data_IF_927636363343
#
_entry.id   IF_927636363343
#
_cell.length_a   1.000
_cell.length_b   1.000
_cell.length_c   1.000
_cell.angle_alpha   90.00
_cell.angle_beta   90.00
_cell.angle_gamma   90.00
#
_symmetry.space_group_name_H-M   'P 1'
#
loop_
_entity.id
_entity.type
_entity.pdbx_description
1 polymer ?
#
# COMPACT_ATOMS: atom_id res chain seq x y z
N UNK A 1 34.63 30.35 -18.66
CA UNK A 1 33.48 30.28 -19.31
C UNK A 1 33.11 31.86 -18.87
N UNK A 2 32.80 33.07 -19.78
CA UNK A 2 32.04 34.04 -19.55
C UNK A 2 30.89 34.52 -19.83
N UNK A 3 30.09 34.47 -18.66
CA UNK A 3 28.61 34.43 -19.21
C UNK A 3 28.18 36.09 -19.71
N UNK A 4 27.93 36.31 -20.58
CA UNK A 4 27.25 37.80 -21.17
C UNK A 4 25.63 38.16 -20.74
N UNK A 5 25.48 39.62 -19.91
CA UNK A 5 24.31 39.21 -19.47
C UNK A 5 22.92 40.19 -20.33
N UNK A 6 23.16 39.83 -21.96
CA UNK A 6 22.73 40.95 -22.87
C UNK A 6 21.13 40.59 -23.30
N UNK A 7 20.37 39.11 -22.62
CA UNK A 7 19.78 38.34 -23.22
C UNK A 7 18.12 39.17 -22.67
N UNK A 8 18.15 39.90 -21.59
CA UNK A 8 16.88 40.13 -20.93
C UNK A 8 16.17 41.32 -21.28
N UNK A 9 15.95 41.61 -22.68
CA UNK A 9 14.79 42.52 -23.13
C UNK A 9 13.62 41.56 -23.51
N UNK A 10 13.42 40.17 -23.99
CA UNK A 10 12.36 39.57 -24.46
C UNK A 10 11.13 39.02 -23.30
N UNK A 11 11.20 39.19 -21.81
CA UNK A 11 10.31 39.30 -20.97
C UNK A 11 9.22 39.98 -20.49
N UNK A 12 8.85 41.10 -21.09
CA UNK A 12 8.23 42.27 -20.78
C UNK A 12 6.57 41.89 -21.22
N UNK A 13 6.45 41.56 -22.65
CA UNK A 13 4.84 40.86 -23.10
C UNK A 13 4.53 40.14 -22.07
N UNK A 14 5.00 38.86 -22.18
CA UNK A 14 4.27 37.83 -21.15
C UNK A 14 3.77 38.39 -19.99
N UNK A 15 4.23 39.42 -19.29
CA UNK A 15 3.39 39.70 -17.63
C UNK A 15 2.19 40.62 -18.02
N UNK A 16 1.70 41.24 -18.88
CA UNK A 16 0.94 42.07 -19.30
C UNK A 16 -0.82 41.38 -19.61
N UNK A 17 -0.23 40.47 -20.37
CA UNK A 17 -1.07 39.53 -20.80
C UNK A 17 -2.10 38.69 -19.84
N UNK A 18 -1.11 38.21 -17.89
CA UNK A 18 -1.69 37.52 -17.75
C UNK A 18 -2.53 38.53 -16.42
N UNK A 19 -2.21 39.54 -16.68
CA UNK A 19 -3.17 40.74 -15.60
C UNK A 19 -4.77 40.77 -15.81
N UNK A 20 -4.98 40.71 -17.29
CA UNK A 20 -6.60 40.50 -17.37
C UNK A 20 -7.20 39.07 -17.69
N UNK A 21 -6.29 38.15 -17.19
CA UNK A 21 -7.33 36.99 -17.25
C UNK A 21 -7.75 36.57 -15.54
N UNK A 22 -7.21 37.25 -15.05
CA UNK A 22 -7.90 37.32 -13.58
C UNK A 22 -8.55 38.46 -12.80
N UNK A 23 -9.44 38.77 -13.61
CA UNK A 23 -10.78 39.45 -12.99
C UNK A 23 -11.94 38.60 -13.66
N UNK A 24 -12.03 36.89 -13.43
CA UNK A 24 -13.22 36.09 -13.42
C UNK A 24 -12.96 35.57 -12.00
N UNK A 25 -14.50 35.79 -11.39
CA UNK A 25 -14.56 35.65 -9.97
C UNK A 25 -14.40 34.11 -9.77
N UNK A 26 -13.82 33.32 -8.75
CA UNK A 26 -13.49 31.65 -8.46
C UNK A 26 -14.98 30.94 -8.97
N UNK A 27 -15.73 31.45 -8.80
CA UNK A 27 -17.28 30.97 -8.51
C UNK A 27 -17.86 30.96 -9.32
N UNK A 28 -17.54 31.75 -10.76
CA UNK A 28 -18.43 32.01 -11.65
C UNK A 28 -18.23 30.42 -12.94
N UNK A 29 -16.80 30.37 -12.98
CA UNK A 29 -16.36 29.70 -13.96
C UNK A 29 -16.71 27.94 -13.57
N UNK A 30 -16.72 27.74 -12.43
CA UNK A 30 -16.99 26.24 -12.25
C UNK A 30 -18.88 25.99 -12.40
N UNK A 31 -19.68 26.98 -12.21
CA UNK A 31 -21.04 27.09 -12.39
C UNK A 31 -21.17 27.25 -13.83
N UNK A 32 -20.37 27.83 -14.88
CA UNK A 32 -20.74 27.51 -16.24
C UNK A 32 -20.25 26.00 -16.61
N UNK A 33 -19.20 25.64 -16.27
CA UNK A 33 -19.02 24.48 -16.67
C UNK A 33 -20.07 23.11 -16.14
N UNK A 34 -20.26 23.16 -14.88
CA UNK A 34 -21.55 22.10 -14.40
C UNK A 34 -22.49 22.62 -14.98
N UNK A 35 -23.41 23.24 -15.80
CA UNK A 35 -24.41 23.91 -16.63
C UNK A 35 -23.62 23.51 -17.68
N UNK A 36 -23.15 23.39 -18.38
CA UNK A 36 -22.48 23.42 -19.61
C UNK A 36 -22.85 21.53 -19.59
N UNK A 37 -21.96 21.10 -18.91
CA UNK A 37 -22.20 19.53 -18.48
C UNK A 37 -23.85 18.94 -18.12
N UNK A 38 -24.42 19.62 -17.58
CA UNK A 38 -26.33 19.32 -17.18
C UNK A 38 -26.87 19.49 -18.72
N UNK A 39 -26.87 20.59 -19.74
CA UNK A 39 -27.28 21.08 -21.36
C UNK A 39 -26.97 20.36 -21.90
N UNK A 40 -25.40 19.10 -21.82
CA UNK A 40 -25.11 18.24 -22.82
C UNK A 40 -25.86 17.17 -22.45
N UNK A 41 -26.34 16.57 -21.35
CA UNK A 41 -27.44 15.39 -20.97
C UNK A 41 -28.77 15.64 -21.54
N UNK A 42 -29.42 16.54 -21.85
CA UNK A 42 -30.42 16.63 -21.99
C UNK A 42 -30.88 17.21 -23.61
N UNK A 43 -30.38 16.28 -24.54
CA UNK A 43 -30.45 16.56 -26.08
C UNK A 43 -30.89 15.76 -26.71
N UNK A 44 -32.16 15.17 -27.08
CA UNK A 44 -32.41 14.30 -27.79
C UNK A 44 -32.02 14.14 -29.45
N UNK A 45 -31.45 13.14 -30.36
CA UNK A 45 -31.15 12.91 -30.85
C UNK A 45 -31.79 13.76 -32.21
N UNK A 46 -30.49 14.55 -33.21
CA UNK A 46 -30.62 14.45 -34.38
C UNK A 46 -29.19 15.15 -34.80
N UNK A 47 -28.48 14.15 -35.93
CA UNK A 47 -27.90 14.97 -36.67
C UNK A 47 -26.15 14.61 -36.84
N UNK A 48 -25.98 13.98 -37.77
CA UNK A 48 -24.36 13.63 -38.27
C UNK A 48 -23.26 13.33 -37.23
N UNK A 49 -22.75 11.86 -37.75
CA UNK A 49 -21.35 11.71 -37.40
C UNK A 49 -20.50 12.39 -37.93
N UNK A 50 -19.82 13.06 -36.59
CA UNK A 50 -18.32 13.52 -37.07
C UNK A 50 -17.85 13.13 -35.61
N UNK A 51 -17.36 12.05 -34.98
CA UNK A 51 -16.23 12.07 -34.25
C UNK A 51 -15.35 12.55 -34.10
N UNK A 52 -15.41 13.38 -32.77
CA UNK A 52 -13.91 14.02 -32.36
C UNK A 52 -13.09 13.04 -32.09
N UNK A 53 -11.39 13.07 -32.04
CA UNK A 53 -10.67 12.22 -31.67
C UNK A 53 -10.91 12.49 -30.26
N UNK A 54 -10.70 10.78 -29.85
CA UNK A 54 -10.28 10.64 -28.64
C UNK A 54 -9.15 10.57 -28.27
N UNK A 55 -8.64 12.20 -27.43
CA UNK A 55 -8.29 12.64 -26.71
C UNK A 55 -8.12 11.57 -25.33
N UNK A 56 -7.42 11.02 -25.45
CA UNK A 56 -6.92 10.42 -24.74
C UNK A 56 -7.01 11.05 -23.09
N UNK A 57 -7.60 10.97 -21.71
CA UNK A 57 -7.70 11.21 -21.13
C UNK A 57 -6.55 10.89 -20.19
N UNK A 58 -5.35 11.26 -19.30
CA UNK A 58 -4.85 10.69 -18.84
C UNK A 58 -5.67 10.30 -17.30
N UNK A 59 -6.05 11.06 -16.92
CA UNK A 59 -6.83 11.43 -15.72
C UNK A 59 -8.26 9.36 -16.12
N UNK A 60 -8.63 9.30 -17.05
CA UNK A 60 -9.11 8.04 -17.17
C UNK A 60 -8.50 6.75 -17.27
N UNK A 61 -6.80 6.84 -17.08
CA UNK A 61 -6.36 5.96 -17.30
C UNK A 61 -5.46 5.48 -15.40
N UNK A 62 -5.85 6.23 -14.86
CA UNK A 62 -6.33 6.22 -13.24
C UNK A 62 -7.23 5.77 -12.89
N UNK A 63 -8.07 4.97 -13.71
CA UNK A 63 -9.47 4.22 -13.54
C UNK A 63 -9.18 2.56 -13.68
N UNK A 64 -7.94 2.59 -14.16
CA UNK A 64 -6.84 0.97 -13.81
C UNK A 64 -6.57 1.21 -12.00
N UNK A 65 -7.28 1.84 -11.78
CA UNK A 65 -7.52 0.25 -10.27
C UNK A 65 -7.24 -0.94 -10.03
N UNK A 66 -5.66 -0.92 -9.99
CA UNK A 66 -5.12 -2.70 -9.55
C UNK A 66 -6.34 -3.39 -9.54
N UNK A 67 -7.00 -4.11 -10.34
CA UNK A 67 -7.76 -5.01 -10.36
C UNK A 67 -7.46 -5.73 -8.99
N UNK A 68 -8.34 -5.60 -7.81
CA UNK A 68 -7.93 -6.07 -6.66
C UNK A 68 -8.07 -7.73 -6.92
N UNK A 69 -6.99 -7.94 -6.82
CA UNK A 69 -6.72 -9.52 -7.08
C UNK A 69 -7.68 -10.54 -6.16
N UNK A 70 -7.92 -11.15 -6.48
CA UNK A 70 -8.91 -12.33 -6.04
C UNK A 70 -7.85 -12.77 -4.83
N UNK A 71 -8.33 -12.33 -3.51
CA UNK A 71 -7.48 -13.21 -2.64
C UNK A 71 -7.17 -14.68 -2.73
N UNK A 72 -6.41 -15.12 -2.88
CA UNK A 72 -5.82 -16.50 -3.19
C UNK A 72 -6.27 -17.29 -2.06
N UNK A 73 -6.71 -18.35 -1.52
CA UNK A 73 -7.24 -19.06 -1.19
C UNK A 73 -6.05 -19.79 0.04
N UNK A 74 -5.18 -20.24 -0.82
CA UNK A 74 -3.89 -20.48 0.24
C UNK A 74 -3.17 -19.30 0.92
N UNK A 75 -2.99 -18.33 0.39
CA UNK A 75 -2.58 -16.91 0.63
C UNK A 75 -3.88 -16.65 1.54
N UNK A 76 -4.92 -16.27 1.93
CA UNK A 76 -5.43 -15.98 3.12
C UNK A 76 -5.10 -17.06 4.44
N UNK A 77 -5.05 -18.52 4.25
CA UNK A 77 -4.75 -19.82 4.86
C UNK A 77 -4.09 -19.27 5.63
N UNK A 78 -2.46 -19.12 4.98
CA UNK A 78 -1.21 -19.27 5.67
C UNK A 78 -1.41 -17.90 5.99
N UNK A 79 -1.99 -16.80 5.51
CA UNK A 79 -1.91 -15.31 6.66
C UNK A 79 -2.64 -15.21 7.71
N UNK A 80 -3.59 -16.39 8.24
CA UNK A 80 -4.52 -16.79 9.13
C UNK A 80 -3.68 -17.74 10.33
N UNK A 81 -2.46 -18.49 9.54
CA UNK A 81 -1.55 -19.12 10.31
C UNK A 81 -0.34 -18.27 11.13
N UNK A 82 -0.23 -17.57 10.24
CA UNK A 82 1.04 -16.55 10.38
C UNK A 82 0.17 -15.32 11.74
N UNK A 83 -1.10 -15.06 11.74
CA UNK A 83 -1.90 -14.40 12.76
C UNK A 83 -1.72 -15.20 13.74
N UNK A 84 -1.97 -16.13 14.22
CA UNK A 84 -2.23 -17.38 15.01
C UNK A 84 -0.98 -17.21 15.46
N UNK A 85 -0.16 -17.50 14.49
CA UNK A 85 1.47 -17.08 15.61
C UNK A 85 2.27 -16.42 16.33
N UNK A 86 1.74 -14.46 15.65
CA UNK A 86 1.24 -13.53 16.05
C UNK A 86 0.67 -13.45 17.49
N UNK A 87 0.08 -13.88 18.12
CA UNK A 87 -0.92 -13.95 18.90
C UNK A 87 -0.49 -14.97 19.59
N UNK A 88 0.45 -15.93 19.78
CA UNK A 88 1.30 -16.59 20.40
C UNK A 88 2.31 -16.24 20.82
N UNK A 89 2.90 -15.19 19.76
CA UNK A 89 3.91 -14.33 20.54
C UNK A 89 4.02 -13.06 21.59
N UNK A 90 2.34 -12.80 21.34
CA UNK A 90 1.82 -11.58 22.42
C UNK A 90 1.42 -12.45 23.54
N UNK A 91 1.03 -13.31 23.60
CA UNK A 91 1.17 -14.33 24.71
C UNK A 91 2.50 -14.99 25.54
N UNK A 92 3.35 -14.82 24.51
CA UNK A 92 4.41 -14.91 24.88
C UNK A 92 5.47 -14.32 26.05
N UNK A 93 5.12 -13.01 25.12
CA UNK A 93 5.25 -11.62 25.87
C UNK A 93 4.70 -10.84 27.37
N UNK A 94 3.44 -11.50 27.29
CA UNK A 94 2.41 -11.74 28.25
C UNK A 94 3.19 -12.29 29.16
N UNK A 95 3.38 -13.12 29.46
CA UNK A 95 3.87 -14.63 29.63
C UNK A 95 5.39 -13.79 30.26
N UNK A 96 6.29 -13.44 29.83
CA UNK A 96 7.53 -12.81 30.15
C UNK A 96 7.41 -11.28 31.18
N UNK A 97 6.47 -10.90 30.74
CA UNK A 97 6.37 -9.47 31.64
C UNK A 97 5.35 -9.65 32.74
N UNK A 98 5.06 -10.99 33.27
CA UNK A 98 4.57 -11.31 34.53
C UNK A 98 5.17 -11.78 35.51
N UNK A 99 5.17 -10.82 36.67
CA UNK A 99 6.16 -11.28 37.70
C UNK A 99 5.90 -12.53 38.46
N UNK A 100 6.99 -13.39 38.40
CA UNK A 100 6.29 -15.25 39.28
C UNK A 100 5.55 -15.87 38.19
N UNK A 101 5.89 -15.47 37.08
CA UNK A 101 5.63 -16.30 35.67
C UNK A 101 6.44 -17.66 35.33
N UNK A 102 5.91 -18.70 34.73
CA UNK A 102 6.69 -19.99 34.99
C UNK A 102 7.61 -19.80 33.32
N UNK A 103 8.89 -19.65 33.69
CA UNK A 103 10.06 -19.88 32.18
C UNK A 103 9.43 -20.90 31.29
N UNK A 104 8.55 -21.85 32.27
CA UNK A 104 8.42 -23.44 31.54
C UNK A 104 7.53 -22.83 30.92
N UNK A 105 6.15 -22.24 31.10
CA UNK A 105 5.33 -22.13 30.32
C UNK A 105 5.97 -21.04 28.80
N UNK A 106 6.48 -19.93 29.64
CA UNK A 106 6.93 -19.03 28.23
C UNK A 106 8.25 -19.96 27.19
N UNK A 107 8.82 -20.96 27.59
CA UNK A 107 9.24 -21.94 26.55
C UNK A 107 8.55 -22.54 26.18
N UNK A 108 6.89 -23.46 26.46
CA UNK A 108 6.48 -23.80 25.63
C UNK A 108 5.84 -23.43 24.54
N UNK A 109 5.37 -22.11 25.32
CA UNK A 109 4.71 -21.00 23.89
C UNK A 109 5.50 -20.50 22.85
N UNK A 110 6.78 -20.82 23.15
CA UNK A 110 8.27 -20.57 22.19
C UNK A 110 8.06 -22.00 21.38
N UNK A 111 7.76 -23.19 21.94
CA UNK A 111 8.03 -24.70 21.15
C UNK A 111 6.98 -24.26 20.27
N UNK A 112 6.25 -23.83 20.74
CA UNK A 112 4.53 -23.87 19.91
C UNK A 112 4.57 -22.71 18.40
N UNK A 113 5.26 -21.92 18.68
CA UNK A 113 5.70 -20.49 17.48
C UNK A 113 6.29 -21.73 16.50
N UNK A 114 7.34 -21.67 17.18
CA UNK A 114 8.56 -22.40 16.28
C UNK A 114 8.15 -23.69 15.48
N UNK A 115 7.19 -24.23 16.02
CA UNK A 115 6.48 -25.83 15.60
C UNK A 115 5.20 -25.19 14.20
N UNK A 116 4.89 -24.11 14.60
CA UNK A 116 3.66 -23.68 13.68
C UNK A 116 4.51 -22.97 12.31
N UNK A 117 5.67 -22.15 12.42
CA UNK A 117 6.48 -21.69 11.63
C UNK A 117 6.64 -22.30 10.99
N UNK A 118 7.53 -24.21 11.02
CA UNK A 118 7.79 -25.24 10.49
C UNK A 118 6.86 -25.89 9.57
N UNK A 119 5.38 -25.99 10.73
CA UNK A 119 4.43 -26.33 9.86
C UNK A 119 3.75 -25.67 8.33
N UNK A 120 3.65 -24.05 8.62
CA UNK A 120 3.73 -23.01 7.21
C UNK A 120 4.89 -23.94 6.11
N UNK A 121 6.04 -24.03 6.31
CA UNK A 121 7.41 -24.08 5.92
C UNK A 121 6.88 -25.59 5.13
N UNK A 122 6.48 -26.11 5.84
CA UNK A 122 6.39 -27.63 5.18
C UNK A 122 5.18 -27.96 4.70
N UNK A 123 4.03 -27.13 4.74
CA UNK A 123 2.94 -27.01 4.36
C UNK A 123 2.57 -26.39 2.65
N UNK A 124 3.37 -25.20 3.31
CA UNK A 124 3.35 -24.64 1.69
C UNK A 124 5.29 -23.89 0.97
N UNK A 125 5.35 -25.12 0.56
CA UNK A 125 6.95 -25.66 0.00
C UNK A 125 6.87 -24.58 -1.04
N UNK A 126 6.16 -24.18 -1.66
CA UNK A 126 6.37 -23.02 -2.90
C UNK A 126 5.59 -21.52 -2.62
N UNK A 127 5.67 -21.51 -1.44
CA UNK A 127 5.05 -19.90 -0.85
C UNK A 127 6.47 -18.69 -1.09
N UNK A 128 7.35 -19.19 -1.42
CA UNK A 128 8.36 -17.81 -2.13
C UNK A 128 8.55 -17.77 -2.97
N UNK A 129 7.42 -18.65 -3.88
CA UNK A 129 7.60 -18.23 -6.14
C UNK A 129 5.59 -17.62 -5.77
N UNK A 130 5.02 -18.22 -4.78
CA UNK A 130 3.08 -17.99 -5.08
C UNK A 130 3.10 -16.63 -3.83
N UNK A 131 3.80 -16.27 -2.73
CA UNK A 131 3.78 -15.36 -2.50
C UNK A 131 4.77 -14.70 -1.18
N UNK A 132 5.38 -14.22 -2.36
CA UNK A 132 6.77 -14.05 -1.42
C UNK A 132 6.93 -13.02 -0.10
N UNK A 133 6.09 -11.97 0.16
CA UNK A 133 5.78 -10.97 1.03
C UNK A 133 5.51 -12.18 2.24
N UNK A 134 4.32 -13.34 2.12
CA UNK A 134 4.40 -14.08 3.46
C UNK A 134 5.46 -14.81 3.77
N UNK A 135 6.03 -15.27 2.80
CA UNK A 135 7.73 -15.82 2.74
C UNK A 135 8.38 -15.06 3.67
N UNK A 136 8.76 -14.24 3.26
CA UNK A 136 9.29 -13.61 4.22
C UNK A 136 8.73 -12.99 5.59
N UNK A 137 7.48 -12.74 5.84
CA UNK A 137 7.19 -12.90 7.05
C UNK A 137 7.37 -14.03 8.04
N UNK A 138 6.71 -15.42 7.33
CA UNK A 138 7.41 -16.61 7.82
C UNK A 138 9.23 -16.95 8.47
N UNK A 139 10.08 -16.45 7.14
CA UNK A 139 11.26 -16.23 7.72
C UNK A 139 11.45 -15.50 8.57
N UNK A 140 11.05 -14.26 9.20
CA UNK A 140 11.30 -13.58 10.10
C UNK A 140 10.76 -14.07 11.67
N UNK A 141 9.37 -14.80 11.78
CA UNK A 141 9.23 -15.34 12.72
C UNK A 141 10.15 -16.51 13.06
N UNK A 142 10.92 -17.15 11.75
CA UNK A 142 12.01 -17.73 12.11
C UNK A 142 13.01 -17.67 12.75
N UNK A 143 13.63 -16.59 11.72
CA UNK A 143 14.45 -16.04 12.96
C UNK A 143 14.60 -15.77 14.14
N UNK A 144 12.89 -14.63 14.86
CA UNK A 144 12.77 -14.54 16.11
C UNK A 144 13.19 -15.32 16.69
N UNK A 145 11.93 -17.19 16.32
CA UNK A 145 11.51 -18.02 17.17
C UNK A 145 13.19 -18.67 17.59
N UNK A 146 13.95 -18.68 16.81
CA UNK A 146 15.87 -19.13 17.09
C UNK A 146 16.26 -18.09 18.01
N UNK A 147 15.92 -16.58 17.78
CA UNK A 147 16.87 -15.88 18.95
C UNK A 147 16.14 -16.19 19.85
N UNK A 148 15.25 -16.55 20.19
CA UNK A 148 14.57 -16.51 21.22
C UNK A 148 14.45 -17.74 22.24
N UNK A 149 14.88 -19.03 21.60
CA UNK A 149 15.68 -20.12 22.03
C UNK A 149 16.74 -20.22 22.45
N UNK A 150 17.82 -19.42 21.79
CA UNK A 150 19.21 -19.40 21.93
C UNK A 150 18.94 -18.40 23.27
N UNK A 151 18.50 -17.34 23.52
CA UNK A 151 18.33 -16.85 24.68
C UNK A 151 17.86 -17.42 26.34
N UNK A 152 16.86 -17.97 25.74
CA UNK A 152 16.59 -19.17 26.70
C UNK A 152 17.54 -20.47 27.32
N UNK A 153 18.20 -20.73 26.31
CA UNK A 153 19.57 -21.64 26.78
C UNK A 153 20.39 -20.91 26.97
N UNK A 154 20.65 -20.11 26.73
CA UNK A 154 21.83 -19.08 27.47
C UNK A 154 21.38 -18.60 28.78
N UNK A 155 20.40 -18.86 29.36
CA UNK A 155 19.74 -18.08 30.44
C UNK A 155 19.82 -16.47 30.99
N UNK A 156 18.79 -15.86 29.62
CA UNK A 156 18.63 -14.04 29.86
C UNK A 156 17.76 -14.04 30.67
N UNK A 157 16.77 -14.93 30.77
CA UNK A 157 15.88 -14.78 31.48
C UNK A 157 15.58 -15.32 33.14
N UNK A 158 16.74 -15.42 34.15
CA UNK A 158 16.96 -15.97 35.02
C UNK A 158 17.59 -14.97 36.00
#
# INVERSE_FOLDING_TARGET
MKIRPDQIEGIQPEQTQRRTATQSTPGQAFGEFLNQEVARGESPTAAAAVMPPLMANPLLATGALDQVQSVDKTGAAVAGQVESILDKWDSYAATLQTSGASLKAAYGTLDEIASGVEAIRTDEPDLASTHPGLKSIVDELDAMAATERFKFNRGDYI
#
